data_IF_580989487485
#
_entry.id   IF_580989487485
#
_cell.length_a   1.000
_cell.length_b   1.000
_cell.length_c   1.000
_cell.angle_alpha   90.00
_cell.angle_beta   90.00
_cell.angle_gamma   90.00
#
_symmetry.space_group_name_H-M   'P 1'
#
loop_
_entity.id
_entity.type
_entity.pdbx_description
1 polymer ?
#
# COMPACT_ATOMS: atom_id res chain seq x y z
N UNK A 1 -29.94 -26.02 7.17
CA UNK A 1 -29.53 -26.53 8.25
C UNK A 1 -28.24 -27.19 8.07
N UNK A 2 -27.38 -27.19 8.92
CA UNK A 2 -25.90 -27.61 9.00
C UNK A 2 -26.30 -28.71 10.31
N UNK A 3 -25.97 -29.82 10.33
CA UNK A 3 -26.01 -30.85 11.44
C UNK A 3 -24.23 -29.91 12.62
N UNK A 4 -24.45 -30.66 13.57
CA UNK A 4 -23.74 -29.64 14.47
C UNK A 4 -21.77 -29.81 14.43
N UNK A 5 -21.88 -30.64 14.18
CA UNK A 5 -20.56 -30.95 14.23
C UNK A 5 -19.75 -30.05 12.27
N UNK A 6 -20.84 -29.65 11.46
CA UNK A 6 -20.87 -28.94 10.16
C UNK A 6 -20.33 -27.29 10.95
N UNK A 7 -21.31 -27.05 11.87
CA UNK A 7 -21.27 -25.90 12.66
C UNK A 7 -20.24 -25.53 13.38
N UNK A 8 -19.53 -26.55 14.28
CA UNK A 8 -18.42 -26.37 14.90
C UNK A 8 -16.94 -26.59 14.31
N UNK A 9 -17.09 -27.14 13.06
CA UNK A 9 -15.96 -27.05 11.64
C UNK A 9 -16.40 -25.33 11.41
N UNK A 10 -17.30 -25.12 10.93
CA UNK A 10 -17.33 -23.44 10.25
C UNK A 10 -17.04 -22.26 10.91
N UNK A 11 -17.33 -23.07 12.44
CA UNK A 11 -16.61 -21.55 13.49
C UNK A 11 -15.24 -22.21 13.87
N UNK A 12 -14.73 -22.72 13.89
CA UNK A 12 -13.36 -23.39 13.91
C UNK A 12 -12.23 -23.53 12.84
N UNK A 13 -12.48 -23.68 11.41
CA UNK A 13 -11.79 -23.73 10.35
C UNK A 13 -12.44 -22.82 9.27
N UNK A 14 -13.07 -22.02 9.47
CA UNK A 14 -13.65 -20.95 8.37
C UNK A 14 -13.96 -19.25 8.93
N UNK A 15 -13.98 -19.41 10.12
CA UNK A 15 -14.26 -17.78 10.69
C UNK A 15 -12.81 -17.35 10.10
N UNK A 16 -12.81 -15.83 9.64
CA UNK A 16 -11.56 -15.24 9.27
C UNK A 16 -11.04 -14.66 10.60
N UNK A 17 -11.45 -14.73 11.85
CA UNK A 17 -10.72 -14.58 12.84
C UNK A 17 -9.63 -15.80 13.56
N UNK A 18 -9.75 -17.00 12.88
CA UNK A 18 -9.04 -18.00 13.11
C UNK A 18 -8.08 -18.00 11.83
N UNK A 19 -8.45 -17.40 10.89
CA UNK A 19 -7.44 -17.69 9.66
C UNK A 19 -7.28 -15.97 9.11
N UNK A 20 -5.72 -15.87 10.14
CA UNK A 20 -5.32 -14.74 9.72
C UNK A 20 -4.13 -14.70 8.86
N UNK A 21 -3.46 -15.62 8.85
CA UNK A 21 -2.11 -15.74 8.50
C UNK A 21 -2.42 -16.87 6.75
N UNK A 22 -1.80 -16.53 5.85
CA UNK A 22 -1.65 -17.12 4.95
C UNK A 22 -0.52 -18.53 5.06
N UNK A 23 -1.45 -19.45 4.93
CA UNK A 23 -0.88 -20.78 4.83
C UNK A 23 0.08 -20.73 3.59
N UNK A 24 -0.10 -19.71 2.86
CA UNK A 24 1.32 -20.40 1.75
C UNK A 24 2.72 -19.13 2.00
N UNK A 25 2.47 -18.08 2.76
CA UNK A 25 3.72 -17.23 2.74
C UNK A 25 3.32 -16.86 4.17
N UNK A 26 3.17 -17.29 5.36
CA UNK A 26 3.01 -17.25 6.67
C UNK A 26 2.55 -15.57 7.04
N UNK A 27 1.99 -14.61 6.02
CA UNK A 27 2.15 -13.24 6.18
C UNK A 27 0.68 -12.87 6.76
N UNK A 28 0.00 -11.70 6.99
CA UNK A 28 -1.13 -11.63 7.35
C UNK A 28 -1.63 -11.37 6.66
N UNK A 29 -3.05 -12.40 6.57
CA UNK A 29 -4.23 -12.02 4.80
C UNK A 29 -4.86 -11.12 4.90
N UNK A 30 -5.17 -10.43 6.41
CA UNK A 30 -5.80 -9.62 6.83
C UNK A 30 -5.60 -8.22 6.38
N UNK A 31 -5.14 -7.13 5.37
CA UNK A 31 -4.51 -6.55 5.06
C UNK A 31 -5.55 -5.10 4.45
N UNK A 32 -5.43 -3.65 4.36
CA UNK A 32 -6.26 -2.63 4.12
C UNK A 32 -6.18 -2.78 2.55
N UNK A 33 -7.07 -2.79 1.93
CA UNK A 33 -7.20 -2.86 0.72
C UNK A 33 -7.82 -1.77 -0.08
N UNK A 34 -8.18 -1.10 -1.33
CA UNK A 34 -8.87 -0.71 -2.52
C UNK A 34 -9.16 1.43 -1.47
N UNK A 35 -10.23 1.53 -0.97
CA UNK A 35 -10.44 2.68 -0.64
C UNK A 35 -9.61 3.27 1.05
N UNK A 36 -10.01 1.94 1.47
CA UNK A 36 -8.72 1.74 2.90
C UNK A 36 -7.18 2.51 2.56
N UNK A 37 -6.62 1.64 1.57
CA UNK A 37 -5.62 2.27 1.22
C UNK A 37 -5.24 3.65 0.62
N UNK A 38 -6.21 4.30 -0.57
CA UNK A 38 -6.54 5.25 -0.99
C UNK A 38 -6.72 6.32 -0.11
N UNK A 39 -7.52 6.55 1.11
CA UNK A 39 -7.65 7.11 2.47
C UNK A 39 -6.17 7.17 2.98
N UNK A 40 -5.29 6.02 3.92
CA UNK A 40 -4.45 6.28 4.25
C UNK A 40 -2.93 6.80 3.60
N UNK A 41 -3.47 6.71 2.19
CA UNK A 41 -1.96 7.05 0.93
C UNK A 41 -2.33 8.75 1.31
N UNK A 42 -3.78 9.18 0.94
CA UNK A 42 -3.98 10.64 1.26
C UNK A 42 -3.94 11.49 2.50
N UNK A 43 -4.11 10.38 3.38
CA UNK A 43 -3.67 11.45 5.09
C UNK A 43 -1.86 11.42 5.08
N UNK A 44 -1.51 10.60 4.01
CA UNK A 44 0.13 10.58 4.54
C UNK A 44 1.26 11.23 3.50
N UNK A 45 0.60 11.55 2.68
CA UNK A 45 1.26 12.28 1.85
C UNK A 45 1.24 14.20 2.78
N UNK A 46 2.83 14.59 1.94
CA UNK A 46 2.69 15.83 2.31
C UNK A 46 2.11 16.54 0.85
N UNK A 47 2.08 18.08 1.58
CA UNK A 47 2.11 18.63 0.57
C UNK A 47 2.25 20.43 0.92
N UNK A 48 3.16 20.90 -0.30
CA UNK A 48 4.05 22.41 0.41
C UNK A 48 2.86 23.41 0.14
N UNK A 49 3.47 24.22 0.75
CA UNK A 49 2.75 25.47 1.07
C UNK A 49 0.96 25.14 1.65
N UNK A 50 1.17 24.85 2.88
CA UNK A 50 -0.03 24.24 3.03
C UNK A 50 0.13 25.62 4.96
N UNK A 51 -1.45 25.10 5.56
CA UNK A 51 -0.97 25.67 6.59
C UNK A 51 -0.46 24.77 7.76
N UNK A 52 0.13 25.85 8.46
CA UNK A 52 0.71 24.71 9.79
C UNK A 52 2.17 24.55 9.13
N UNK A 53 2.49 24.36 7.94
CA UNK A 53 3.47 24.25 7.13
C UNK A 53 4.78 24.53 8.29
N UNK A 54 6.00 23.78 8.72
CA UNK A 54 7.26 23.65 9.51
C UNK A 54 7.04 24.16 10.86
N UNK A 55 5.65 23.77 11.44
CA UNK A 55 5.53 24.64 12.88
C UNK A 55 6.19 23.36 13.87
N UNK A 56 6.80 23.55 14.91
CA UNK A 56 7.26 22.43 15.62
C UNK A 56 6.31 22.14 17.09
N UNK A 57 6.15 20.54 17.46
CA UNK A 57 5.83 20.57 18.68
C UNK A 57 5.95 19.64 19.66
N UNK A 58 5.68 19.65 20.53
CA UNK A 58 6.64 18.80 21.79
C UNK A 58 6.04 17.22 21.81
N UNK A 59 4.53 17.27 21.35
CA UNK A 59 3.86 15.80 22.17
C UNK A 59 3.15 15.47 20.56
N UNK A 60 2.43 14.59 20.16
CA UNK A 60 1.31 13.77 19.19
C UNK A 60 0.04 14.62 19.54
N UNK A 61 -0.10 14.98 20.87
CA UNK A 61 -1.84 15.50 21.45
C UNK A 61 -1.52 17.05 21.05
N UNK A 62 -0.66 18.04 20.98
CA UNK A 62 -0.71 18.81 20.56
C UNK A 62 -0.58 19.17 19.11
N UNK A 63 -0.30 17.99 17.77
CA UNK A 63 -0.32 18.06 17.09
C UNK A 63 -1.94 17.56 16.66
N UNK A 64 -2.39 16.34 17.29
CA UNK A 64 -3.94 16.56 17.04
C UNK A 64 -4.85 17.89 17.30
N UNK A 65 -4.68 18.30 18.50
CA UNK A 65 -4.99 19.70 19.00
C UNK A 65 -5.28 20.66 18.06
N UNK A 66 -4.00 20.92 17.52
CA UNK A 66 -3.73 22.14 16.87
C UNK A 66 -4.49 21.88 15.24
N UNK A 67 -4.63 20.38 14.70
CA UNK A 67 -5.12 20.08 13.55
C UNK A 67 -7.07 19.98 13.99
N UNK A 68 -7.78 19.84 14.91
CA UNK A 68 -9.00 19.80 15.38
C UNK A 68 -9.05 21.64 15.53
N UNK A 69 -8.16 22.26 15.91
CA UNK A 69 -8.21 23.33 15.91
C UNK A 69 -8.70 24.20 14.58
N UNK A 70 -7.86 23.60 13.27
CA UNK A 70 -7.97 23.70 12.18
C UNK A 70 -6.62 24.44 11.74
N UNK A 71 -5.94 24.87 12.65
CA UNK A 71 -4.34 25.39 12.61
C UNK A 71 -3.71 24.59 11.29
N UNK A 72 -3.77 23.06 11.80
CA UNK A 72 -2.92 22.45 10.88
C UNK A 72 -3.84 21.76 9.87
N UNK A 73 -2.80 21.87 8.63
CA UNK A 73 -3.50 21.02 6.94
C UNK A 73 -3.16 19.75 7.72
N UNK A 74 -3.88 18.75 6.97
CA UNK A 74 -3.21 17.11 7.65
C UNK A 74 -1.87 16.69 6.54
N UNK A 75 -1.84 17.12 5.67
CA UNK A 75 -0.55 17.11 4.19
C UNK A 75 0.37 17.98 5.13
N UNK A 76 0.29 19.01 6.05
CA UNK A 76 1.63 19.91 6.69
C UNK A 76 2.87 19.09 6.74
N UNK A 77 3.93 19.71 6.54
CA UNK A 77 5.18 18.95 6.83
C UNK A 77 5.42 19.47 8.00
N UNK A 78 5.50 19.14 9.40
CA UNK A 78 5.71 19.75 10.72
C UNK A 78 7.03 19.15 11.57
N UNK A 79 7.58 19.22 12.53
CA UNK A 79 8.53 18.94 13.26
C UNK A 79 8.02 18.21 14.68
N UNK A 80 8.14 17.32 15.12
CA UNK A 80 7.72 16.48 16.14
C UNK A 80 8.52 16.05 16.87
N UNK A 81 8.69 16.21 18.61
CA UNK A 81 9.63 15.50 19.36
C UNK A 81 8.82 14.03 19.40
N UNK A 82 9.41 13.27 18.94
CA UNK A 82 9.14 11.72 19.31
C UNK A 82 10.39 10.70 20.09
N UNK A 83 10.20 10.32 20.78
CA UNK A 83 10.96 9.34 21.72
C UNK A 83 12.14 10.34 22.46
N UNK A 84 12.08 11.51 22.64
CA UNK A 84 13.32 12.55 22.73
C UNK A 84 14.09 12.65 21.66
N UNK A 85 13.87 12.76 20.47
CA UNK A 85 14.57 12.86 19.44
C UNK A 85 13.15 13.88 18.09
N UNK A 86 14.14 14.90 17.77
CA UNK A 86 13.32 16.04 16.71
C UNK A 86 12.70 15.20 15.20
N UNK A 87 11.65 14.65 15.27
CA UNK A 87 11.34 13.99 13.94
C UNK A 87 11.08 15.25 13.02
N UNK A 88 10.87 14.62 11.85
CA UNK A 88 10.28 15.43 10.43
C UNK A 88 9.30 14.69 9.87
N UNK A 89 7.81 14.72 9.89
CA UNK A 89 6.72 14.19 9.26
C UNK A 89 5.64 14.93 9.75
N UNK A 90 4.49 14.34 9.06
CA UNK A 90 3.03 14.79 8.69
C UNK A 90 2.20 14.81 9.56
N UNK A 91 1.59 15.71 9.35
CA UNK A 91 0.26 15.91 10.62
C UNK A 91 -0.89 14.52 10.51
N UNK A 92 -0.94 14.15 9.14
CA UNK A 92 -1.67 12.66 8.83
C UNK A 92 -0.91 11.73 9.10
N UNK A 93 0.72 11.41 9.42
CA UNK A 93 1.47 10.60 9.99
C UNK A 93 1.23 10.37 11.12
N UNK A 94 1.28 11.41 11.95
CA UNK A 94 0.79 11.57 13.50
C UNK A 94 -0.32 11.19 13.79
N UNK A 95 -1.29 11.44 13.18
CA UNK A 95 -2.95 11.00 13.33
C UNK A 95 -2.98 9.28 13.08
N UNK A 96 -2.17 8.98 11.89
CA UNK A 96 -1.88 7.61 11.92
C UNK A 96 -1.21 6.91 12.99
N UNK A 97 -0.20 7.23 14.08
CA UNK A 97 0.23 6.88 15.16
C UNK A 97 -0.80 6.45 16.15
N UNK A 98 -1.58 7.60 16.17
CA UNK A 98 -2.61 7.49 17.19
C UNK A 98 -3.02 6.29 17.80
N UNK A 99 -3.78 5.66 16.24
CA UNK A 99 -4.46 4.26 16.57
C UNK A 99 -3.00 2.85 15.99
N UNK A 100 -2.01 3.05 15.55
CA UNK A 100 -0.62 2.41 15.61
C UNK A 100 -0.34 2.50 17.20
N UNK A 101 0.06 0.75 17.51
CA UNK A 101 0.24 0.34 18.61
C UNK A 101 1.91 1.14 18.82
N UNK A 102 1.98 1.50 20.15
CA UNK A 102 3.68 2.46 20.22
C UNK A 102 4.65 1.11 20.42
N UNK A 103 4.59 -0.22 20.42
CA UNK A 103 5.49 -0.57 20.04
C UNK A 103 5.40 -1.30 19.11
N UNK A 104 5.45 -0.43 17.92
CA UNK A 104 5.77 -0.10 16.20
C UNK A 104 6.85 0.78 16.30
N UNK A 105 7.93 1.03 15.71
CA UNK A 105 8.81 1.84 15.64
C UNK A 105 8.29 3.06 14.86
N UNK A 106 8.93 4.12 15.30
CA UNK A 106 8.15 5.47 14.11
C UNK A 106 8.11 5.59 12.85
N UNK A 107 9.74 4.74 12.36
CA UNK A 107 9.59 4.61 10.73
C UNK A 107 9.00 4.39 10.15
N UNK A 108 8.03 2.65 10.44
CA UNK A 108 7.55 2.18 9.81
C UNK A 108 5.72 2.85 9.75
N UNK A 109 5.67 4.12 10.45
CA UNK A 109 4.22 4.83 10.30
C UNK A 109 5.00 6.37 9.31
N UNK A 110 6.20 6.53 9.58
CA UNK A 110 7.02 7.96 8.95
C UNK A 110 7.52 7.85 7.40
N UNK A 111 6.04 7.15 6.89
CA UNK A 111 6.23 6.89 4.94
C UNK A 111 4.82 7.46 4.80
N UNK A 112 4.81 7.28 3.55
CA UNK A 112 3.76 7.31 2.53
C UNK A 112 3.16 5.77 2.79
N UNK A 113 1.62 5.79 3.49
CA UNK A 113 0.93 4.72 3.19
C UNK A 113 0.55 4.00 2.28
N UNK A 114 1.13 3.40 1.40
CA UNK A 114 1.00 2.72 -0.02
C UNK A 114 0.44 1.01 0.58
N UNK A 115 0.13 0.25 -0.42
CA UNK A 115 -0.62 -0.72 -0.12
C UNK A 115 0.55 -1.78 0.43
N UNK A 116 1.87 -1.98 0.24
CA UNK A 116 3.33 -2.41 0.56
C UNK A 116 3.47 -1.71 1.72
N UNK A 117 3.67 -0.71 2.29
CA UNK A 117 3.51 -0.12 3.39
C UNK A 117 2.82 -0.77 4.55
N UNK A 118 1.25 -0.68 4.18
CA UNK A 118 0.21 -0.66 5.59
C UNK A 118 0.28 -2.37 5.30
N UNK A 119 1.01 -3.78 4.21
CA UNK A 119 0.99 -4.56 4.47
C UNK A 119 2.12 -4.98 5.52
N UNK A 120 3.73 -4.00 4.97
CA UNK A 120 4.66 -4.63 6.49
C UNK A 120 4.23 -4.07 7.51
N UNK A 121 3.49 -2.62 8.05
CA UNK A 121 2.84 -2.29 9.11
C UNK A 121 2.12 -2.95 9.90
N UNK A 122 1.19 -4.22 9.31
CA UNK A 122 0.34 -5.44 9.66
C UNK A 122 1.35 -6.34 9.97
N UNK A 123 2.36 -6.64 9.04
CA UNK A 123 3.47 -7.75 9.60
C UNK A 123 4.25 -7.19 10.97
N UNK A 124 4.59 -6.60 10.78
CA UNK A 124 5.19 -5.95 12.06
C UNK A 124 4.34 -6.11 13.53
N UNK A 125 3.04 -5.78 13.14
CA UNK A 125 2.28 -5.30 14.34
C UNK A 125 1.99 -6.96 15.01
N UNK A 126 1.97 -7.42 13.67
CA UNK A 126 1.54 -9.28 14.20
C UNK A 126 2.66 -9.80 14.76
N UNK A 127 4.06 -9.90 14.11
CA UNK A 127 5.11 -10.58 15.19
C UNK A 127 5.30 -10.08 16.29
N UNK A 128 4.89 -8.39 16.64
CA UNK A 128 5.49 -8.11 18.07
C UNK A 128 4.60 -8.59 18.73
N UNK A 129 3.21 -8.62 18.72
CA UNK A 129 2.36 -8.43 19.47
C UNK A 129 1.30 -8.90 19.29
N UNK A 130 1.34 -9.97 18.60
CA UNK A 130 0.45 -11.45 17.66
C UNK A 130 -0.81 -11.12 17.34
N UNK A 131 -1.67 -11.81 17.13
CA UNK A 131 -3.01 -11.89 16.63
C UNK A 131 -4.02 -10.84 16.93
N UNK A 132 -4.22 -10.96 18.43
CA UNK A 132 -5.16 -9.48 19.05
C UNK A 132 -4.67 -7.97 18.32
N UNK A 133 -3.96 -7.82 18.09
CA UNK A 133 -3.27 -6.58 18.10
C UNK A 133 -3.43 -6.00 16.99
N UNK A 134 -3.16 -6.92 15.67
CA UNK A 134 -3.42 -7.23 14.63
C UNK A 134 -4.67 -7.00 14.04
N UNK A 135 -5.78 -7.65 14.45
CA UNK A 135 -6.89 -7.69 14.00
C UNK A 135 -7.68 -5.96 14.55
N UNK A 136 -7.01 -5.49 15.56
CA UNK A 136 -7.43 -4.06 16.13
C UNK A 136 -6.98 -3.15 15.15
N UNK A 137 -5.14 -3.49 14.79
CA UNK A 137 -5.33 -1.86 13.99
C UNK A 137 -6.05 -2.09 12.45
N UNK A 138 -5.95 -3.47 12.16
CA UNK A 138 -6.81 -3.39 10.85
C UNK A 138 -8.16 -3.18 10.83
N UNK A 139 -9.02 -2.96 12.27
CA UNK A 139 -10.64 -2.28 12.15
C UNK A 139 -9.84 -0.91 12.64
N UNK A 140 -9.17 -0.33 13.29
CA UNK A 140 -8.56 1.43 13.16
C UNK A 140 -8.26 1.20 11.85
N UNK A 141 -7.53 1.04 11.32
CA UNK A 141 -6.68 1.44 9.50
C UNK A 141 -8.18 1.11 9.14
N UNK A 142 -9.24 0.76 8.94
CA UNK A 142 -10.26 0.57 8.06
C UNK A 142 -10.94 1.67 8.35
N UNK A 143 -11.04 1.92 9.38
CA UNK A 143 -12.22 3.00 9.90
C UNK A 143 -11.37 4.59 9.64
N UNK A 144 -9.99 4.68 9.89
CA UNK A 144 -9.39 5.48 9.13
C UNK A 144 -9.02 6.09 7.62
N UNK A 145 -9.27 5.30 7.28
CA UNK A 145 -8.61 5.18 5.83
C UNK A 145 -9.67 5.35 5.14
N UNK A 146 -11.33 4.63 5.38
CA UNK A 146 -12.84 5.53 4.69
C UNK A 146 -12.75 6.65 5.26
N UNK A 147 -12.75 7.03 6.48
CA UNK A 147 -12.99 8.75 6.57
C UNK A 147 -12.12 9.64 5.96
N UNK A 148 -10.76 9.02 5.83
CA UNK A 148 -10.06 9.93 4.87
C UNK A 148 -10.45 10.20 3.84
N UNK A 149 -10.72 8.99 3.13
CA UNK A 149 -10.96 8.40 1.44
C UNK A 149 -12.16 9.17 0.96
N UNK A 150 -13.19 9.54 2.13
CA UNK A 150 -14.46 10.45 1.85
C UNK A 150 -14.43 11.81 1.70
N UNK A 151 -13.46 12.06 3.04
CA UNK A 151 -12.76 13.64 2.84
C UNK A 151 -11.45 13.90 1.90
N UNK A 152 -11.28 13.14 1.11
CA UNK A 152 -10.08 13.34 -0.01
C UNK A 152 -11.08 13.85 -1.11
N UNK A 153 -12.29 13.05 -1.24
CA UNK A 153 -13.46 13.24 -2.56
C UNK A 153 -12.81 12.64 -3.77
N UNK A 154 -11.64 11.96 -3.90
CA UNK A 154 -11.11 11.33 -5.00
C UNK A 154 -12.12 10.89 -5.96
N UNK A 155 -12.15 11.32 -7.20
CA UNK A 155 -12.82 10.53 -8.36
C UNK A 155 -11.43 10.95 -9.64
N UNK A 156 -12.58 9.44 -10.25
CA UNK A 156 -11.39 8.81 -11.50
C UNK A 156 -12.38 8.69 -12.45
N UNK A 157 -11.88 9.20 -13.60
CA UNK A 157 -12.68 9.31 -14.86
C UNK A 157 -11.93 9.00 -15.99
N UNK A 158 -12.32 8.45 -17.06
CA UNK A 158 -11.55 7.62 -18.14
C UNK A 158 -10.39 8.44 -18.73
N UNK A 159 -10.82 9.87 -18.82
CA UNK A 159 -9.53 10.47 -19.14
C UNK A 159 -8.56 11.00 -18.40
N UNK A 160 -8.24 10.54 -17.32
CA UNK A 160 -7.30 10.30 -16.10
C UNK A 160 -6.59 9.12 -16.41
N UNK A 161 -6.49 8.36 -17.36
CA UNK A 161 -6.02 7.30 -18.02
C UNK A 161 -5.20 7.88 -18.83
N UNK A 162 -3.41 8.02 -18.79
CA UNK A 162 -3.14 8.49 -19.92
C UNK A 162 -2.33 7.16 -20.22
N UNK A 163 -2.36 7.51 -22.20
CA UNK A 163 -1.70 6.42 -22.41
C UNK A 163 -0.14 7.04 -22.64
N UNK A 164 1.01 6.03 -22.30
CA UNK A 164 2.83 6.94 -22.68
C UNK A 164 2.59 7.07 -24.30
N UNK A 165 2.74 8.25 -24.37
CA UNK A 165 3.07 8.64 -26.22
C UNK A 165 3.90 7.65 -26.53
N UNK A 166 5.18 6.87 -26.32
CA UNK A 166 6.51 6.14 -26.81
C UNK A 166 6.00 4.60 -26.51
N UNK A 167 4.92 4.30 -26.13
CA UNK A 167 4.07 2.78 -26.30
C UNK A 167 3.94 2.01 -27.57
N UNK A 168 3.71 2.60 -28.25
CA UNK A 168 3.48 2.49 -29.94
C UNK A 168 4.90 2.62 -30.54
N UNK A 169 5.68 2.94 -30.24
CA UNK A 169 7.71 2.44 -30.49
C UNK A 169 7.96 1.09 -29.69
N UNK A 170 7.83 1.42 -28.33
CA UNK A 170 7.75 -0.14 -27.95
C UNK A 170 7.29 -1.06 -28.11
N UNK A 171 6.33 -0.96 -28.69
CA UNK A 171 5.07 -2.07 -28.87
C UNK A 171 6.15 -2.29 -30.98
N UNK A 172 6.19 -1.71 -31.79
CA UNK A 172 6.94 -1.79 -32.76
C UNK A 172 7.79 -2.96 -32.60
N UNK A 173 9.38 -2.16 -31.51
CA UNK A 173 10.28 -2.69 -31.21
C UNK A 173 10.18 -4.61 -30.80
N UNK A 174 9.15 -4.51 -29.95
CA UNK A 174 8.97 -5.54 -29.46
C UNK A 174 8.62 -7.10 -30.57
N UNK A 175 7.90 -6.56 -31.32
CA UNK A 175 7.37 -7.56 -32.14
C UNK A 175 8.39 -7.81 -33.72
N UNK A 176 9.19 -7.02 -33.74
CA UNK A 176 10.22 -6.61 -34.36
C UNK A 176 11.31 -7.91 -33.90
N UNK A 177 11.37 -8.11 -32.48
CA UNK A 177 12.16 -9.05 -32.04
C UNK A 177 11.49 -10.20 -32.14
N UNK A 178 10.40 -10.17 -31.27
CA UNK A 178 9.64 -11.47 -31.73
C UNK A 178 9.72 -12.04 -33.01
N UNK A 179 9.39 -11.45 -34.30
CA UNK A 179 9.81 -11.54 -35.24
C UNK A 179 11.35 -12.08 -35.82
N UNK A 180 12.17 -11.71 -35.47
CA UNK A 180 13.71 -12.39 -35.48
C UNK A 180 13.73 -13.49 -34.76
N UNK A 181 12.90 -13.61 -33.64
CA UNK A 181 12.90 -14.97 -32.99
C UNK A 181 12.30 -16.36 -33.66
N UNK A 182 11.07 -16.03 -34.04
CA UNK A 182 10.45 -17.00 -34.93
C UNK A 182 11.08 -16.75 -35.85
N UNK A 183 11.77 -16.21 -36.92
CA UNK A 183 12.70 -16.45 -37.97
C UNK A 183 14.30 -17.78 -37.64
N UNK A 184 14.48 -17.38 -36.57
CA UNK A 184 15.81 -18.15 -35.97
C UNK A 184 14.95 -19.82 -35.31
N UNK A 185 13.87 -19.66 -35.14
CA UNK A 185 13.27 -21.28 -34.96
C UNK A 185 13.05 -21.52 -36.24
N UNK A 186 12.25 -20.74 -37.11
CA UNK A 186 12.33 -21.59 -38.44
C UNK A 186 13.21 -22.14 -39.10
N UNK A 187 14.21 -21.64 -39.09
CA UNK A 187 15.56 -21.84 -39.68
C UNK A 187 15.80 -23.10 -38.72
N UNK A 188 15.36 -23.24 -37.67
CA UNK A 188 16.09 -24.48 -36.61
C UNK A 188 17.52 -23.93 -35.64
N UNK A 189 17.32 -23.06 -35.36
CA UNK A 189 18.62 -22.37 -34.63
C UNK A 189 18.52 -22.50 -33.27
N UNK A 190 16.80 -22.45 -33.01
CA UNK A 190 16.72 -22.53 -31.62
C UNK A 190 15.51 -23.70 -31.47
N UNK A 191 15.63 -24.19 -30.10
CA UNK A 191 14.09 -24.89 -30.13
C UNK A 191 12.97 -24.59 -29.24
N UNK A 192 11.63 -24.91 -29.82
CA UNK A 192 10.45 -24.56 -29.07
C UNK A 192 10.84 -24.15 -27.73
N UNK A 193 10.71 -24.43 -26.94
CA UNK A 193 10.72 -24.07 -25.62
C UNK A 193 12.23 -22.53 -25.33
N UNK A 194 13.01 -22.70 -25.68
CA UNK A 194 13.79 -21.43 -25.91
C UNK A 194 13.15 -20.12 -26.96
N UNK A 195 12.33 -20.82 -28.02
CA UNK A 195 11.61 -19.69 -28.36
C UNK A 195 10.08 -19.22 -27.55
N UNK A 196 10.01 -20.12 -27.10
CA UNK A 196 8.82 -19.77 -25.64
C UNK A 196 9.22 -18.23 -24.83
N UNK A 197 10.22 -19.03 -24.34
CA UNK A 197 10.63 -18.39 -23.24
C UNK A 197 11.20 -16.96 -23.29
N UNK A 198 12.35 -16.56 -24.91
CA UNK A 198 12.71 -15.46 -25.09
C UNK A 198 11.40 -15.08 -25.62
N UNK A 199 10.35 -15.34 -26.36
CA UNK A 199 9.48 -14.33 -26.71
C UNK A 199 8.17 -13.91 -25.27
N UNK A 200 8.17 -14.59 -24.09
CA UNK A 200 7.75 -14.27 -22.96
C UNK A 200 8.52 -13.30 -22.28
N UNK A 201 9.88 -13.42 -22.43
CA UNK A 201 10.76 -11.89 -21.88
C UNK A 201 10.77 -11.01 -22.50
N UNK A 202 10.52 -10.83 -23.90
CA UNK A 202 10.55 -9.73 -24.56
C UNK A 202 9.29 -9.05 -24.33
N UNK A 203 8.21 -9.30 -24.49
CA UNK A 203 6.88 -9.02 -23.96
C UNK A 203 7.18 -8.93 -22.25
N UNK A 204 7.69 -9.49 -21.52
CA UNK A 204 7.80 -9.10 -19.90
C UNK A 204 8.86 -7.44 -20.03
N UNK A 205 9.46 -7.68 -20.95
CA UNK A 205 10.17 -6.23 -20.69
C UNK A 205 9.85 -4.97 -21.39
N UNK A 206 9.30 -5.07 -22.75
CA UNK A 206 8.03 -4.46 -22.76
C UNK A 206 7.24 -3.94 -21.88
N UNK A 207 6.53 -4.70 -21.11
CA UNK A 207 5.21 -4.02 -20.29
C UNK A 207 6.05 -3.46 -19.58
N UNK A 208 7.54 -3.88 -18.72
CA UNK A 208 7.71 -3.24 -17.74
C UNK A 208 8.18 -1.74 -18.40
N UNK A 209 8.50 -1.47 -19.23
CA UNK A 209 9.31 -0.06 -19.81
C UNK A 209 7.71 0.51 -20.15
N UNK A 210 6.60 0.14 -20.38
CA UNK A 210 5.37 0.73 -20.70
C UNK A 210 5.01 1.24 -19.13
N UNK A 211 5.34 0.60 -18.79
CA UNK A 211 4.81 0.95 -17.04
C UNK A 211 5.45 1.70 -16.23
N UNK A 212 6.96 1.88 -16.33
CA UNK A 212 8.00 2.83 -15.88
C UNK A 212 7.57 4.35 -16.47
N UNK A 213 6.80 4.56 -17.47
CA UNK A 213 6.68 5.55 -18.39
C UNK A 213 5.11 6.52 -17.25
#
# INVERSE_FOLDING_TARGET
>A
PLSVEAQIEARVLMMSTNNILSPATGRPVIGPTQDIVLGAYYMTRERPNVAGEKMTFATDEEVVVAYDAGVLNIHAKIGVLIDGEMAETTTGRILLREVVPHEIPFEFVNQVMDKKALGELMDQCYRRMGTKATVLLADALRTLGYRNATRAGISICIDDMRIPPDKERFLADATAEVAQIQDQYQEGLITDGERYNKVVDIWAQATEQITTQ
#
